data_IF_631138976553
#
_entry.id   IF_631138976553
#
_cell.length_a   1.000
_cell.length_b   1.000
_cell.length_c   1.000
_cell.angle_alpha   90.00
_cell.angle_beta   90.00
_cell.angle_gamma   90.00
#
_symmetry.space_group_name_H-M   'P 1'
#
loop_
_entity.id
_entity.type
_entity.pdbx_description
1 polymer ?
#
# COMPACT_ATOMS: atom_id res chain seq x y z
N UNK A 1 16.21 38.80 81.27
CA UNK A 1 15.10 38.05 81.12
C UNK A 1 16.26 37.69 79.72
N UNK A 2 16.91 36.72 79.02
CA UNK A 2 17.36 36.16 77.93
C UNK A 2 16.47 34.66 77.91
N UNK A 3 15.56 34.57 76.33
CA UNK A 3 15.10 33.73 76.21
C UNK A 3 15.77 33.07 75.72
N UNK A 4 15.76 31.30 75.67
CA UNK A 4 16.54 30.38 75.05
C UNK A 4 15.66 29.77 73.80
N UNK A 5 15.80 30.04 72.56
CA UNK A 5 14.89 29.62 71.75
C UNK A 5 15.60 28.17 71.78
N UNK A 6 15.32 26.93 71.53
CA UNK A 6 15.27 25.62 71.13
C UNK A 6 15.20 25.00 69.71
N UNK A 7 16.51 24.90 68.45
CA UNK A 7 16.11 24.54 67.57
C UNK A 7 15.71 23.05 67.53
N UNK A 8 14.64 22.66 67.34
CA UNK A 8 14.18 21.29 66.51
C UNK A 8 14.61 20.96 65.00
N UNK A 9 15.69 20.04 65.57
CA UNK A 9 16.70 19.72 64.13
C UNK A 9 15.46 18.50 63.71
N UNK A 10 14.76 18.31 62.08
CA UNK A 10 13.95 17.63 61.98
C UNK A 10 15.36 16.95 60.72
N UNK A 11 14.72 15.49 61.09
CA UNK A 11 14.98 14.29 60.32
C UNK A 11 14.49 14.19 58.92
N UNK A 12 14.99 14.47 57.78
CA UNK A 12 14.28 13.97 56.40
C UNK A 12 14.40 12.63 56.36
N UNK A 13 13.81 11.61 56.37
CA UNK A 13 14.19 9.94 55.82
C UNK A 13 14.04 10.52 54.06
N UNK A 14 14.85 10.66 53.56
CA UNK A 14 14.68 10.38 52.31
C UNK A 14 13.99 8.54 51.62
N UNK A 15 13.42 8.39 51.13
CA UNK A 15 12.57 7.48 50.83
C UNK A 15 13.04 7.47 49.16
N UNK A 16 14.30 6.79 48.92
CA UNK A 16 14.79 6.39 47.75
C UNK A 16 13.51 5.79 46.43
N UNK A 17 12.40 6.23 45.85
CA UNK A 17 11.78 5.53 44.65
C UNK A 17 12.46 5.02 43.84
N UNK A 18 12.59 3.82 43.53
CA UNK A 18 13.18 2.70 42.19
C UNK A 18 11.96 2.77 41.22
N UNK A 19 11.87 3.70 40.05
CA UNK A 19 11.02 3.82 39.09
C UNK A 19 11.59 2.85 38.48
N UNK A 20 10.73 1.67 38.45
CA UNK A 20 11.01 0.68 37.11
C UNK A 20 10.13 1.43 36.20
N UNK A 21 11.22 1.94 35.45
CA UNK A 21 11.06 2.07 33.83
C UNK A 21 11.05 1.02 33.02
N UNK A 22 9.29 0.50 32.63
CA UNK A 22 8.53 -0.78 31.68
C UNK A 22 8.76 0.21 30.47
N UNK A 23 9.92 -0.34 30.05
CA UNK A 23 10.41 0.16 28.49
C UNK A 23 8.81 -0.26 27.59
N UNK A 24 8.23 0.34 27.59
CA UNK A 24 6.94 0.35 26.10
C UNK A 24 7.29 0.01 25.24
N UNK A 25 8.34 -0.88 24.44
CA UNK A 25 8.31 -0.99 23.30
C UNK A 25 7.21 -0.75 22.54
N UNK A 26 6.70 0.36 22.16
CA UNK A 26 5.48 0.69 21.15
C UNK A 26 6.40 -0.37 20.10
N UNK A 27 5.32 -1.17 19.44
CA UNK A 27 5.48 -1.46 18.05
C UNK A 27 4.81 -0.81 17.24
N UNK A 28 5.30 0.23 16.58
CA UNK A 28 4.82 1.08 15.65
C UNK A 28 4.53 0.27 14.96
N UNK A 29 2.90 0.74 15.05
CA UNK A 29 1.89 -0.06 14.20
C UNK A 29 2.14 0.15 12.84
N UNK A 30 2.44 -1.26 12.48
CA UNK A 30 2.55 -1.31 10.41
C UNK A 30 0.94 -0.98 9.72
N UNK A 31 0.30 0.13 10.27
CA UNK A 31 -0.88 0.70 9.62
C UNK A 31 -0.57 1.63 8.74
N UNK A 32 0.77 2.05 8.29
CA UNK A 32 1.23 2.61 7.14
C UNK A 32 0.98 1.86 5.77
N UNK A 33 1.05 0.62 5.56
CA UNK A 33 0.98 -0.23 4.64
C UNK A 33 -0.68 -0.38 4.24
N UNK A 34 -1.50 -0.49 5.31
CA UNK A 34 -2.63 -0.85 4.88
C UNK A 34 -3.75 0.43 4.33
N UNK A 35 -3.84 -0.08 2.86
CA UNK A 35 -5.49 0.78 2.32
C UNK A 35 -6.84 0.09 2.17
N UNK A 36 -7.18 0.89 3.32
CA UNK A 36 -9.07 0.35 3.56
C UNK A 36 -9.59 0.50 2.18
N UNK A 37 -9.58 1.10 1.28
CA UNK A 37 -10.34 1.21 -0.20
C UNK A 37 -9.69 -0.42 -0.51
N UNK A 38 -9.14 -1.30 -0.22
CA UNK A 38 -8.95 -2.63 -1.25
C UNK A 38 -10.06 -3.58 -1.22
N UNK A 39 -9.80 -4.30 -1.93
CA UNK A 39 -10.87 -5.83 -1.96
C UNK A 39 -10.98 -6.48 -0.02
N UNK A 40 -12.08 -7.38 -0.07
CA UNK A 40 -12.16 -7.59 1.30
C UNK A 40 -11.68 -8.71 1.54
N UNK A 41 -11.42 -9.56 0.39
CA UNK A 41 -10.06 -10.69 0.27
C UNK A 41 -9.09 -10.42 -0.95
N UNK A 42 -8.30 -11.53 -1.11
CA UNK A 42 -7.10 -11.41 -1.67
C UNK A 42 -7.96 -11.99 -3.44
N UNK A 43 -8.94 -12.57 -3.53
CA UNK A 43 -9.45 -12.81 -4.44
C UNK A 43 -10.65 -12.46 -5.18
N UNK A 44 -10.59 -12.09 -6.08
CA UNK A 44 -11.20 -11.50 -6.86
C UNK A 44 -11.03 -11.14 -8.69
N UNK A 45 -12.56 -10.97 -9.31
CA UNK A 45 -12.05 -10.57 -10.78
C UNK A 45 -12.37 -9.25 -11.12
N UNK A 46 -11.71 -8.83 -12.45
CA UNK A 46 -11.85 -7.86 -13.06
C UNK A 46 -11.90 -8.02 -14.38
N UNK A 47 -12.60 -6.84 -14.88
CA UNK A 47 -12.74 -7.04 -16.32
C UNK A 47 -11.98 -5.77 -17.08
N UNK A 48 -11.56 -6.45 -18.04
CA UNK A 48 -10.78 -4.99 -19.60
C UNK A 48 -12.29 -4.48 -19.55
N UNK A 49 -12.29 -3.04 -20.30
CA UNK A 49 -13.20 -2.34 -20.75
C UNK A 49 -12.44 -0.88 -21.86
N UNK A 50 -13.28 -1.07 -22.86
CA UNK A 50 -13.11 -0.28 -23.81
C UNK A 50 -11.70 0.22 -24.31
N UNK A 51 -10.83 -0.65 -23.90
CA UNK A 51 -9.36 -1.01 -24.24
C UNK A 51 -8.42 -2.01 -25.02
N UNK A 52 -7.49 -1.92 -25.84
CA UNK A 52 -7.38 -3.04 -27.29
C UNK A 52 -6.47 -4.25 -26.49
N UNK A 53 -5.81 -4.96 -27.25
CA UNK A 53 -4.95 -6.51 -26.52
C UNK A 53 -3.73 -6.00 -25.98
N UNK A 54 -3.61 -4.74 -25.95
CA UNK A 54 -2.16 -4.07 -25.87
C UNK A 54 -2.33 -3.65 -24.13
N UNK A 55 -3.42 -3.35 -24.16
CA UNK A 55 -3.47 -2.68 -22.78
C UNK A 55 -4.06 -3.66 -21.65
N UNK A 56 -4.88 -4.85 -22.37
CA UNK A 56 -5.09 -5.97 -22.03
C UNK A 56 -3.67 -6.60 -21.73
N UNK A 57 -2.87 -6.95 -22.40
CA UNK A 57 -1.87 -7.71 -22.20
C UNK A 57 -0.73 -7.15 -20.76
N UNK A 58 -1.12 -5.80 -20.44
CA UNK A 58 -0.80 -4.79 -19.32
C UNK A 58 -1.16 -4.89 -17.87
N UNK A 59 -2.88 -5.12 -18.23
CA UNK A 59 -3.57 -6.19 -16.84
C UNK A 59 -3.34 -7.30 -16.69
N UNK A 60 -3.12 -8.37 -17.47
CA UNK A 60 -3.01 -9.65 -17.50
C UNK A 60 -1.44 -9.72 -17.23
N UNK A 61 -0.43 -9.42 -17.11
CA UNK A 61 0.52 -9.05 -16.26
C UNK A 61 1.06 -8.77 -15.22
N UNK A 62 0.05 -7.71 -15.06
CA UNK A 62 -0.30 -7.43 -13.66
C UNK A 62 -0.47 -8.73 -12.75
N UNK A 63 -1.72 -8.78 -12.84
CA UNK A 63 -2.67 -10.26 -12.58
C UNK A 63 -1.37 -11.60 -12.28
N UNK A 64 -0.61 -11.65 -13.53
CA UNK A 64 0.04 -12.78 -13.29
C UNK A 64 1.25 -12.29 -12.21
N UNK A 65 1.53 -11.23 -12.32
CA UNK A 65 2.07 -10.98 -10.98
C UNK A 65 2.14 -11.40 -10.13
N UNK A 66 0.87 -10.96 -9.31
CA UNK A 66 0.40 -10.90 -8.27
C UNK A 66 -0.04 -12.40 -7.77
N UNK A 67 -0.63 -13.33 -8.80
CA UNK A 67 -1.02 -14.52 -8.66
C UNK A 67 0.09 -15.56 -8.05
N UNK A 68 1.38 -15.04 -8.92
CA UNK A 68 2.83 -16.06 -9.09
C UNK A 68 3.96 -15.44 -8.07
N UNK A 69 3.28 -14.48 -7.47
CA UNK A 69 4.05 -13.64 -6.00
C UNK A 69 4.45 -14.49 -4.57
N UNK A 70 3.56 -15.46 -4.87
CA UNK A 70 2.85 -16.04 -3.22
C UNK A 70 2.69 -15.59 -2.26
N UNK A 71 1.98 -14.07 -2.73
CA UNK A 71 1.31 -13.68 -1.76
C UNK A 71 -0.46 -14.20 -1.32
N UNK A 72 -0.80 -14.88 -1.58
CA UNK A 72 -2.08 -16.08 -1.60
C UNK A 72 -3.12 -15.26 -2.58
N UNK A 73 -2.69 -14.43 -3.57
CA UNK A 73 -3.38 -13.93 -4.51
C UNK A 73 -4.50 -14.44 -5.77
N UNK A 74 -5.25 -13.94 -5.91
CA UNK A 74 -5.91 -14.72 -7.03
C UNK A 74 -6.38 -13.93 -7.74
N UNK A 75 -6.28 -13.12 -8.80
CA UNK A 75 -6.90 -12.12 -9.95
C UNK A 75 -7.43 -12.70 -10.80
N UNK A 76 -8.69 -13.10 -10.83
CA UNK A 76 -9.18 -13.61 -12.21
C UNK A 76 -9.39 -12.38 -13.32
N UNK A 77 -9.58 -12.84 -14.78
CA UNK A 77 -9.99 -11.82 -15.79
C UNK A 77 -11.57 -12.47 -16.29
N UNK A 78 -12.30 -11.96 -16.01
CA UNK A 78 -14.10 -12.53 -16.59
C UNK A 78 -14.89 -11.28 -16.94
N UNK A 79 -15.50 -11.63 -18.21
CA UNK A 79 -16.45 -10.39 -18.77
C UNK A 79 -17.35 -9.80 -17.61
N UNK A 80 -17.59 -10.62 -16.97
CA UNK A 80 -18.58 -10.40 -15.80
C UNK A 80 -18.71 -9.65 -14.38
N UNK A 81 -17.31 -9.55 -14.24
CA UNK A 81 -16.49 -8.94 -13.07
C UNK A 81 -17.18 -7.95 -13.00
N UNK A 82 -17.57 -7.21 -11.95
CA UNK A 82 -18.00 -5.94 -11.75
C UNK A 82 -16.34 -4.65 -11.61
N UNK A 83 -15.76 -4.93 -11.21
CA UNK A 83 -14.32 -4.49 -11.33
C UNK A 83 -13.99 -4.19 -12.78
N UNK A 84 -13.41 -2.92 -12.55
CA UNK A 84 -13.00 -2.21 -14.01
C UNK A 84 -11.15 -2.04 -14.03
N UNK A 85 -11.02 -2.46 -15.08
CA UNK A 85 -9.90 -1.72 -15.77
C UNK A 85 -9.50 -1.23 -17.14
N UNK A 86 -9.23 0.19 -17.11
CA UNK A 86 -9.46 0.45 -18.67
C UNK A 86 -7.78 1.64 -18.63
N UNK A 87 -7.72 1.84 -19.51
CA UNK A 87 -6.74 2.82 -20.76
C UNK A 87 -7.00 3.93 -21.32
N UNK A 88 -6.44 5.14 -21.15
CA UNK A 88 -6.77 6.07 -22.06
C UNK A 88 -5.85 7.23 -21.63
N UNK A 89 -6.39 8.55 -22.88
CA UNK A 89 -5.34 9.79 -22.61
C UNK A 89 -5.81 10.61 -21.27
N UNK A 90 -5.40 10.33 -20.42
CA UNK A 90 -6.42 12.00 -19.46
C UNK A 90 -5.13 12.79 -19.00
N UNK A 91 -6.09 14.21 -18.58
CA UNK A 91 -5.08 15.36 -18.68
C UNK A 91 -4.33 15.69 -17.01
N UNK A 92 -5.10 14.65 -16.33
CA UNK A 92 -4.13 14.52 -15.16
C UNK A 92 -2.86 14.16 -14.81
N UNK A 93 -2.42 14.53 -13.79
CA UNK A 93 -0.58 14.16 -13.51
C UNK A 93 -0.36 12.62 -13.14
N UNK A 94 -1.27 12.24 -12.73
CA UNK A 94 -0.69 10.48 -12.57
C UNK A 94 -0.93 9.57 -13.00
N UNK A 95 -0.12 8.32 -13.19
CA UNK A 95 0.09 7.56 -13.89
C UNK A 95 -0.73 6.13 -13.81
N UNK A 96 -1.42 6.12 -13.17
CA UNK A 96 -2.46 5.11 -12.38
C UNK A 96 -3.21 6.00 -11.75
N UNK A 97 -4.49 5.33 -11.31
CA UNK A 97 -5.27 5.48 -10.65
C UNK A 97 -6.46 4.49 -10.24
N UNK A 98 -6.40 3.97 -9.05
CA UNK A 98 -7.19 3.17 -8.44
C UNK A 98 -8.54 3.91 -7.67
N UNK A 99 -9.98 3.22 -7.95
CA UNK A 99 -10.90 4.28 -7.25
C UNK A 99 -11.95 3.27 -7.17
N UNK A 100 -11.73 2.91 -5.57
CA UNK A 100 -12.47 2.05 -4.73
C UNK A 100 -14.20 2.92 -5.07
N UNK A 101 -15.07 1.87 -4.51
CA UNK A 101 -16.54 2.32 -4.18
C UNK A 101 -17.35 1.00 -3.64
N UNK A 102 -18.73 1.02 -2.76
CA UNK A 102 -19.51 0.49 -1.88
C UNK A 102 -18.56 0.40 -0.48
N UNK A 103 -19.16 -0.59 0.05
CA UNK A 103 -18.88 -0.59 1.54
C UNK A 103 -18.00 -2.03 1.43
N UNK A 104 -16.89 -2.10 2.17
CA UNK A 104 -16.41 -3.13 2.71
C UNK A 104 -16.54 -3.93 4.01
N UNK A 105 -17.05 -5.24 4.13
CA UNK A 105 -17.02 -5.78 2.94
C UNK A 105 -18.06 -6.43 2.40
N UNK A 106 -18.58 -5.56 2.22
CA UNK A 106 -20.35 -5.78 1.78
C UNK A 106 -20.41 -5.85 -0.26
N UNK A 107 -20.17 -4.75 -0.62
CA UNK A 107 -20.34 -4.93 -1.93
C UNK A 107 -18.88 -3.83 -2.37
N UNK A 108 -17.90 -3.72 -1.92
CA UNK A 108 -16.56 -3.04 -2.51
C UNK A 108 -16.86 -3.49 -4.19
N UNK A 109 -16.21 -3.09 -4.59
CA UNK A 109 -15.83 -2.80 -6.44
C UNK A 109 -14.70 -1.68 -6.66
N UNK A 110 -13.88 -1.74 -7.53
CA UNK A 110 -13.22 -0.75 -8.20
C UNK A 110 -12.90 -0.66 -9.56
N UNK A 111 -12.57 0.75 -9.72
CA UNK A 111 -12.26 1.25 -11.22
C UNK A 111 -10.59 1.70 -11.39
N UNK A 112 -9.34 0.39 -12.38
CA UNK A 112 -8.51 1.03 -12.44
C UNK A 112 -8.76 1.78 -13.53
N UNK A 113 -8.09 3.19 -13.55
CA UNK A 113 -7.41 3.84 -15.50
C UNK A 113 -5.94 3.46 -15.19
N UNK A 114 -5.27 3.84 -16.65
CA UNK A 114 -3.95 3.83 -16.79
C UNK A 114 -3.82 5.43 -17.55
N UNK A 115 -3.20 6.09 -16.78
CA UNK A 115 -2.96 7.33 -18.52
C UNK A 115 -1.60 7.27 -19.35
N UNK A 116 -2.27 6.96 -20.18
CA UNK A 116 -1.36 6.55 -21.58
C UNK A 116 -0.50 7.93 -21.77
N UNK A 117 -1.64 8.44 -21.70
CA UNK A 117 -0.95 10.07 -22.02
C UNK A 117 0.53 10.51 -20.95
N UNK A 118 0.62 10.50 -19.86
CA UNK A 118 1.62 10.52 -18.91
C UNK A 118 2.47 9.49 -18.98
N UNK A 119 2.09 8.19 -18.94
CA UNK A 119 3.03 7.16 -19.36
C UNK A 119 4.18 7.63 -20.59
N UNK A 120 3.68 7.70 -21.95
CA UNK A 120 4.23 7.95 -23.17
C UNK A 120 5.27 9.33 -22.55
N UNK A 121 4.76 10.25 -22.12
CA UNK A 121 5.23 11.30 -21.86
C UNK A 121 6.78 11.34 -20.99
N UNK A 122 6.73 10.65 -20.29
CA UNK A 122 7.93 10.09 -19.08
C UNK A 122 8.51 8.76 -19.23
N UNK A 123 8.09 7.75 -19.65
CA UNK A 123 8.96 6.41 -19.72
C UNK A 123 10.06 6.65 -20.79
N UNK A 124 9.88 7.81 -21.40
CA UNK A 124 10.91 7.23 -23.25
C UNK A 124 10.35 6.33 -23.54
N UNK A 125 11.70 5.61 -24.12
CA UNK A 125 11.47 3.84 -25.07
C UNK A 125 10.93 2.95 -23.69
N UNK A 126 11.06 3.24 -22.82
CA UNK A 126 10.44 2.40 -21.59
C UNK A 126 8.95 2.16 -21.53
N UNK A 127 8.21 2.46 -22.26
CA UNK A 127 6.91 2.60 -22.08
C UNK A 127 5.88 1.65 -22.05
N UNK A 128 6.55 0.29 -22.46
CA UNK A 128 5.95 -1.44 -22.08
C UNK A 128 6.51 -1.50 -20.48
N UNK A 129 7.81 -1.18 -19.58
CA UNK A 129 8.07 -1.40 -18.48
C UNK A 129 6.84 -0.54 -17.97
N UNK A 130 7.26 0.65 -17.82
CA UNK A 130 6.62 1.43 -16.83
C UNK A 130 4.57 1.05 -17.13
N UNK A 131 4.37 0.73 -18.26
CA UNK A 131 3.35 -0.05 -17.88
C UNK A 131 2.48 -1.12 -17.29
N UNK A 132 3.24 -1.78 -17.35
CA UNK A 132 3.42 -3.35 -16.75
C UNK A 132 4.07 -3.04 -15.48
N UNK A 133 4.52 -2.47 -14.78
CA UNK A 133 4.58 -1.61 -12.99
C UNK A 133 3.57 -0.65 -12.68
N UNK A 134 3.12 0.21 -13.67
CA UNK A 134 1.84 0.88 -13.25
C UNK A 134 0.56 0.16 -13.12
N UNK A 135 0.14 -1.02 -14.18
CA UNK A 135 -0.52 -2.19 -13.80
C UNK A 135 -0.53 -3.26 -12.85
N UNK A 136 0.72 -3.28 -12.67
CA UNK A 136 0.71 -3.91 -11.45
C UNK A 136 0.54 -3.69 -9.94
N UNK A 137 1.10 -1.95 -9.74
CA UNK A 137 1.10 -1.02 -8.72
C UNK A 137 -0.85 -0.96 -8.11
N UNK A 138 -1.15 -0.58 -9.33
CA UNK A 138 -2.54 -0.34 -9.34
C UNK A 138 -3.55 -1.96 -8.53
N UNK A 139 -3.31 -3.12 -8.92
CA UNK A 139 -3.84 -4.11 -8.81
C UNK A 139 -3.22 -4.01 -6.86
N UNK A 140 -2.20 -3.50 -6.92
CA UNK A 140 -1.61 -3.49 -5.35
C UNK A 140 -2.47 -2.96 -4.54
N UNK A 141 -3.25 -1.93 -4.47
CA UNK A 141 -4.53 -1.19 -4.32
C UNK A 141 -5.42 -2.09 -3.88
N UNK A 142 -5.85 -3.13 -5.01
CA UNK A 142 -7.30 -3.86 -5.25
C UNK A 142 -6.40 -4.66 -3.72
N UNK A 143 -5.26 -5.22 -3.52
CA UNK A 143 -4.94 -5.93 -2.79
C UNK A 143 -4.63 -5.05 -1.23
N UNK A 144 -5.27 -3.82 -0.68
CA UNK A 144 -5.11 -3.25 0.28
C UNK A 144 -4.22 -2.64 0.74
N UNK A 145 -3.27 -2.56 -0.19
CA UNK A 145 -1.47 -1.59 -0.32
C UNK A 145 -1.36 -0.59 -0.27
N UNK A 146 -1.54 0.45 0.38
CA UNK A 146 -1.11 2.37 0.68
C UNK A 146 -0.12 2.64 -0.35
N UNK A 147 -0.07 3.44 -0.83
CA UNK A 147 1.28 4.24 -1.70
C UNK A 147 2.30 4.66 -0.68
N UNK A 148 3.50 4.33 -0.74
CA UNK A 148 4.58 5.41 -0.10
C UNK A 148 4.22 4.80 0.91
N UNK A 149 4.84 3.10 1.50
CA UNK A 149 4.99 2.72 2.69
C UNK A 149 6.07 3.10 3.12
N UNK A 150 5.82 3.44 4.73
CA UNK A 150 6.89 3.43 5.48
C UNK A 150 7.69 2.77 6.05
N UNK A 151 8.59 2.26 5.16
CA UNK A 151 9.88 1.62 4.93
C UNK A 151 10.82 1.90 4.20
N UNK A 152 12.37 0.92 4.75
CA UNK A 152 13.28 1.56 4.13
C UNK A 152 13.43 0.13 2.85
N UNK A 153 12.56 -0.60 3.40
CA UNK A 153 12.71 -1.52 2.16
C UNK A 153 12.20 -1.84 0.48
N UNK A 154 12.80 -1.88 -0.40
CA UNK A 154 12.34 -1.57 -1.62
C UNK A 154 10.73 -2.21 -1.61
N UNK A 155 9.93 -1.73 -2.69
CA UNK A 155 8.22 -2.03 -2.49
C UNK A 155 7.95 -1.35 -3.50
N UNK A 156 7.14 -1.91 -4.81
CA UNK A 156 6.38 -1.92 -5.71
C UNK A 156 5.37 -0.81 -5.40
N UNK A 157 4.97 -0.32 -4.05
CA UNK A 157 4.43 1.05 -3.83
C UNK A 157 4.63 2.13 -3.62
N UNK A 158 5.99 2.20 -3.68
CA UNK A 158 6.77 3.63 -3.71
C UNK A 158 6.70 4.37 -4.84
N UNK A 159 6.10 5.75 -4.96
CA UNK A 159 6.02 6.63 -5.85
C UNK A 159 7.75 6.61 -6.55
N UNK A 160 8.84 6.42 -5.62
CA UNK A 160 10.29 6.74 -5.96
C UNK A 160 10.64 5.83 -6.81
N UNK A 161 10.15 4.21 -7.14
CA UNK A 161 10.32 3.14 -7.47
C UNK A 161 11.02 3.46 -8.86
N UNK A 162 12.21 2.20 -9.42
CA UNK A 162 12.51 2.62 -10.36
C UNK A 162 11.26 1.76 -11.30
N UNK A 163 10.33 2.45 -12.25
CA UNK A 163 9.18 1.56 -12.96
C UNK A 163 9.89 0.77 -14.28
N UNK A 164 10.95 0.79 -14.50
CA UNK A 164 11.64 0.11 -15.46
C UNK A 164 12.09 -1.15 -15.21
N UNK A 165 12.78 -0.89 -13.71
CA UNK A 165 13.14 -2.65 -13.42
C UNK A 165 11.90 -3.66 -12.27
N UNK A 166 11.31 -1.96 -11.05
CA UNK A 166 10.46 -2.97 -10.20
C UNK A 166 8.63 -2.80 -11.42
N UNK A 167 8.70 -4.22 -11.82
CA UNK A 167 7.48 -4.40 -12.42
C UNK A 167 6.84 -5.20 -11.88
N UNK A 168 7.22 -5.76 -10.67
CA UNK A 168 6.11 -7.11 -10.24
C UNK A 168 6.83 -6.88 -8.30
N UNK A 169 5.32 -7.22 -7.68
CA UNK A 169 5.68 -7.44 -5.96
C UNK A 169 6.97 -7.81 -5.42
N UNK A 170 7.68 -6.73 -4.81
CA UNK A 170 9.16 -7.23 -3.88
C UNK A 170 8.62 -7.67 -2.63
N UNK A 171 9.23 -8.28 -1.85
CA UNK A 171 9.50 -9.10 -0.36
C UNK A 171 8.15 -8.77 0.18
N UNK A 172 8.71 -7.28 0.35
CA UNK A 172 8.11 -6.42 1.65
C UNK A 172 6.22 -6.27 0.99
N UNK A 173 5.93 -5.95 -0.50
CA UNK A 173 4.51 -6.28 -0.69
C UNK A 173 4.20 -7.21 -0.53
N UNK A 174 4.60 -8.47 -1.16
CA UNK A 174 4.23 -9.73 -0.91
C UNK A 174 3.98 -10.12 1.01
N UNK A 175 5.17 -9.81 1.82
CA UNK A 175 5.01 -10.06 3.21
C UNK A 175 3.37 -9.22 3.83
N UNK A 176 2.88 -7.79 3.08
CA UNK A 176 2.12 -7.21 3.43
C UNK A 176 0.87 -7.59 2.72
N UNK A 177 0.70 -8.23 2.08
CA UNK A 177 -0.76 -8.84 1.23
C UNK A 177 -0.95 -10.10 2.27
N UNK A 178 -0.05 -11.20 2.58
CA UNK A 178 -0.13 -12.25 3.65
C UNK A 178 -0.69 -11.74 4.97
N UNK A 179 -0.18 -10.56 5.46
CA UNK A 179 -0.45 -10.11 6.43
C UNK A 179 -1.85 -9.14 6.57
N UNK A 180 -2.24 -9.16 5.59
CA UNK A 180 -3.83 -8.10 5.40
C UNK A 180 -4.73 -9.28 5.33
N UNK A 181 -4.26 -10.65 4.75
CA UNK A 181 -5.26 -11.50 4.63
C UNK A 181 -5.22 -13.03 5.00
#
# INVERSE_FOLDING_TARGET
LRRTHTRATARIAAVAAFALAVGLGGTTSAQATYYSGGMPGSKFNVKAVGINDTWVGFLDTGRKNWNNAGAGASIGRKSNAKATFTAGRYNESWYGLYSPSGLRPINRVFKIKVNAKTLARDSGSKMTQWCRSTSTHELGHALSLADNPKTSKASLMKHSRNRTTVQKPLSYDISEVKRIY
#
